data_IF_499651282955
#
_entry.id   IF_499651282955
#
_cell.length_a   1.000
_cell.length_b   1.000
_cell.length_c   1.000
_cell.angle_alpha   90.00
_cell.angle_beta   90.00
_cell.angle_gamma   90.00
#
_symmetry.space_group_name_H-M   'P 1'
#
loop_
_entity.id
_entity.type
_entity.pdbx_description
1 polymer ?
#
# COMPACT_ATOMS: atom_id res chain seq x y z
N UNK A 1 4.36 -3.18 8.20
CA UNK A 1 4.12 -3.95 8.81
C UNK A 1 2.97 -4.70 8.75
N UNK A 2 1.57 -4.57 8.91
CA UNK A 2 0.53 -5.43 9.13
C UNK A 2 0.76 -6.25 7.44
N UNK A 3 1.25 -6.11 6.52
CA UNK A 3 1.42 -6.44 5.41
C UNK A 3 2.72 -8.15 5.82
N UNK A 4 3.62 -7.35 6.11
CA UNK A 4 4.91 -8.52 6.45
C UNK A 4 4.85 -9.42 7.60
N UNK A 5 3.56 -8.66 8.99
CA UNK A 5 3.31 -9.99 9.56
C UNK A 5 2.29 -10.94 9.15
N UNK A 6 1.68 -11.15 8.21
CA UNK A 6 0.96 -11.76 7.50
C UNK A 6 1.18 -11.86 6.27
N UNK A 7 2.27 -12.61 6.02
CA UNK A 7 2.86 -12.42 4.83
C UNK A 7 2.15 -12.99 3.00
N UNK A 8 1.33 -13.68 3.56
CA UNK A 8 0.15 -14.50 2.57
C UNK A 8 -1.23 -14.01 2.53
N UNK A 9 -1.68 -13.12 3.10
CA UNK A 9 -2.90 -12.03 3.17
C UNK A 9 -2.73 -11.30 1.93
N UNK A 10 -3.41 -11.35 1.24
CA UNK A 10 -3.66 -10.49 -0.11
C UNK A 10 -3.89 -8.90 0.69
N UNK A 11 -3.03 -7.84 0.16
CA UNK A 11 -3.56 -6.30 0.08
C UNK A 11 -4.22 -5.73 -0.94
N UNK A 12 -5.07 -5.19 -0.96
CA UNK A 12 -6.33 -4.64 -1.57
C UNK A 12 -5.97 -3.04 -2.48
N UNK A 13 -5.41 -2.81 -3.55
CA UNK A 13 -5.52 -1.22 -3.73
C UNK A 13 -6.85 -0.80 -3.93
N UNK A 14 -7.56 0.26 -3.16
CA UNK A 14 -9.00 0.88 -3.67
C UNK A 14 -8.81 2.33 -3.63
N UNK A 15 -9.39 2.69 -4.81
CA UNK A 15 -9.21 4.07 -4.88
C UNK A 15 -10.55 4.63 -4.92
N UNK A 16 -10.75 5.87 -4.68
CA UNK A 16 -12.38 6.38 -4.44
C UNK A 16 -12.02 7.37 -4.66
N UNK A 17 -12.75 7.74 -6.34
CA UNK A 17 -12.90 9.08 -6.70
C UNK A 17 -14.12 9.59 -6.82
N UNK A 18 -13.92 11.10 -7.16
CA UNK A 18 -15.37 11.87 -6.97
C UNK A 18 -16.05 12.16 -5.49
N UNK A 19 -15.03 11.54 -4.65
CA UNK A 19 -15.85 11.72 -3.29
C UNK A 19 -15.54 13.06 -2.48
N UNK A 20 -14.34 14.22 -3.18
CA UNK A 20 -14.63 15.60 -2.73
C UNK A 20 -15.00 16.11 -3.33
N UNK A 21 -15.94 15.72 -4.58
CA UNK A 21 -17.30 16.63 -5.26
C UNK A 21 -18.53 15.79 -4.71
N UNK A 22 -18.59 14.96 -4.05
CA UNK A 22 -19.72 14.33 -3.17
C UNK A 22 -19.99 14.96 -1.78
N UNK A 23 -18.84 15.21 -1.20
CA UNK A 23 -18.62 15.73 0.05
C UNK A 23 -16.86 16.34 0.41
N UNK A 24 -17.10 17.54 0.52
CA UNK A 24 -15.44 18.10 1.10
C UNK A 24 -15.41 18.20 2.66
N UNK A 25 -15.07 17.63 3.04
CA UNK A 25 -14.40 17.94 4.79
C UNK A 25 -14.24 19.01 4.78
N UNK A 26 -14.66 20.17 5.99
CA UNK A 26 -14.66 20.90 6.47
C UNK A 26 -15.53 22.16 5.83
N UNK A 27 -16.35 21.78 4.36
CA UNK A 27 -16.59 22.76 3.94
C UNK A 27 -18.01 22.44 3.74
N UNK A 28 -18.57 21.37 3.52
CA UNK A 28 -19.88 20.85 2.86
C UNK A 28 -20.83 20.23 4.15
N UNK A 29 -21.88 21.22 4.25
CA UNK A 29 -22.50 20.24 5.89
C UNK A 29 -23.42 19.04 5.39
N UNK A 30 -23.69 18.88 4.15
CA UNK A 30 -24.47 18.03 3.68
C UNK A 30 -23.80 17.43 2.06
N UNK A 31 -24.29 16.14 1.98
CA UNK A 31 -23.72 15.07 1.11
C UNK A 31 -24.22 15.69 -0.28
N UNK A 32 -23.69 16.13 -1.76
CA UNK A 32 -24.08 16.49 -2.91
C UNK A 32 -24.79 14.82 -3.62
N UNK A 33 -25.76 14.72 -3.51
CA UNK A 33 -26.56 13.27 -3.81
C UNK A 33 -26.64 12.74 -5.55
N UNK A 34 -26.39 13.87 -6.03
CA UNK A 34 -26.53 14.34 -7.53
C UNK A 34 -24.74 14.07 -8.28
N UNK A 35 -24.07 14.24 -7.21
CA UNK A 35 -22.76 14.19 -7.68
C UNK A 35 -22.15 12.68 -7.25
N UNK A 36 -21.43 12.09 -8.49
CA UNK A 36 -21.26 10.45 -8.85
C UNK A 36 -19.60 10.26 -7.88
N UNK A 37 -19.23 9.18 -7.28
CA UNK A 37 -18.80 8.27 -6.76
C UNK A 37 -18.17 7.37 -7.19
N UNK A 38 -16.50 7.58 -7.79
CA UNK A 38 -16.50 6.39 -7.96
C UNK A 38 -15.60 5.31 -7.40
N UNK A 39 -15.74 3.93 -7.29
CA UNK A 39 -14.66 3.03 -6.75
C UNK A 39 -14.03 1.70 -7.44
N UNK A 40 -12.70 1.83 -7.68
CA UNK A 40 -11.70 1.09 -8.49
C UNK A 40 -11.21 0.45 -7.25
N UNK A 41 -10.72 -1.18 -8.10
CA UNK A 41 -10.33 -2.00 -7.35
C UNK A 41 -8.76 -2.52 -8.05
N UNK A 42 -7.79 -2.59 -7.43
CA UNK A 42 -6.35 -2.96 -8.27
C UNK A 42 -6.28 -4.40 -7.69
N UNK A 43 -5.22 -5.10 -8.45
CA UNK A 43 -4.48 -6.00 -8.68
C UNK A 43 -4.00 -6.42 -6.93
N UNK A 44 -4.80 -7.21 -6.28
CA UNK A 44 -4.35 -7.84 -4.71
C UNK A 44 -3.02 -7.98 -4.80
N UNK A 45 -2.24 -7.54 -3.65
CA UNK A 45 -0.65 -8.42 -3.40
C UNK A 45 -0.42 -8.73 -2.01
N UNK A 46 0.37 -9.56 -2.15
CA UNK A 46 0.93 -10.22 -0.83
C UNK A 46 2.66 -9.86 -0.73
N UNK A 47 2.58 -9.77 0.44
CA UNK A 47 4.12 -9.31 0.96
C UNK A 47 5.07 -10.43 0.37
N UNK A 48 4.95 -11.38 0.17
CA UNK A 48 5.55 -12.23 -0.61
C UNK A 48 5.65 -12.28 -1.84
N UNK A 49 4.70 -12.03 -2.65
CA UNK A 49 4.51 -11.63 -4.05
C UNK A 49 5.56 -10.25 -4.58
N UNK A 50 5.22 -9.55 -3.42
CA UNK A 50 6.13 -8.15 -3.17
C UNK A 50 7.56 -8.33 -3.04
N UNK A 51 8.13 -8.87 -2.06
CA UNK A 51 9.53 -9.40 -1.85
C UNK A 51 9.92 -9.86 -2.97
N UNK A 52 9.46 -10.94 -3.32
CA UNK A 52 10.57 -12.26 -4.45
C UNK A 52 10.63 -11.29 -5.74
N UNK A 53 10.20 -9.79 -5.73
CA UNK A 53 10.15 -9.09 -6.92
C UNK A 53 11.73 -8.51 -7.11
N UNK A 54 12.00 -8.09 -5.60
CA UNK A 54 12.14 -7.28 -4.59
C UNK A 54 13.74 -7.22 -4.23
N UNK A 55 13.75 -8.69 -3.94
CA UNK A 55 14.78 -9.02 -3.55
C UNK A 55 15.76 -10.55 -3.39
N UNK A 56 16.73 -10.44 -3.69
CA UNK A 56 17.41 -11.78 -4.06
C UNK A 56 17.23 -13.00 -2.66
N UNK A 57 16.78 -14.28 -2.54
CA UNK A 57 17.19 -14.91 -1.27
C UNK A 57 18.10 -15.02 -1.12
N UNK A 58 19.70 -14.68 -1.94
CA UNK A 58 21.41 -14.13 -1.32
C UNK A 58 20.99 -12.93 -0.62
N UNK A 59 20.16 -12.11 -0.65
CA UNK A 59 20.26 -10.95 0.43
C UNK A 59 19.55 -10.63 1.38
N UNK A 60 18.29 -11.73 1.08
CA UNK A 60 17.70 -11.95 2.28
C UNK A 60 18.16 -12.89 3.28
N UNK A 61 19.30 -13.92 2.93
CA UNK A 61 19.88 -14.70 4.07
C UNK A 61 21.09 -14.06 4.74
N UNK A 62 21.80 -13.04 3.75
CA UNK A 62 22.59 -12.05 4.05
C UNK A 62 21.93 -11.02 5.03
N UNK A 63 20.91 -10.57 5.02
CA UNK A 63 19.87 -9.93 6.22
C UNK A 63 19.60 -10.42 7.32
N UNK A 64 19.11 -11.77 6.97
CA UNK A 64 19.46 -12.83 8.26
C UNK A 64 20.32 -13.01 9.37
N UNK A 65 21.39 -12.90 8.77
CA UNK A 65 22.81 -12.90 9.68
C UNK A 65 23.53 -11.70 9.88
N UNK A 66 22.62 -10.43 9.82
CA UNK A 66 22.81 -9.09 10.57
C UNK A 66 22.46 -9.35 12.48
N UNK A 67 22.67 -8.18 13.08
CA UNK A 67 22.79 -7.76 13.68
C UNK A 67 21.32 -7.58 14.21
N UNK A 68 20.11 -7.72 15.20
CA UNK A 68 18.78 -7.29 15.20
C UNK A 68 18.61 -6.06 14.99
N UNK A 69 19.70 -4.94 15.29
CA UNK A 69 19.35 -3.89 15.02
C UNK A 69 18.87 -3.73 13.41
N UNK A 70 20.50 -3.97 13.06
CA UNK A 70 20.45 -3.66 10.98
C UNK A 70 19.26 -4.54 10.73
N UNK A 71 18.91 -5.69 10.88
CA UNK A 71 17.45 -6.17 10.97
C UNK A 71 16.29 -5.23 10.65
N UNK A 72 16.23 -4.88 12.06
CA UNK A 72 14.77 -4.22 11.77
C UNK A 72 14.85 -3.00 11.51
N UNK A 73 16.44 -1.96 10.67
CA UNK A 73 16.18 -0.86 9.96
C UNK A 73 16.20 -1.38 8.60
N UNK A 74 17.14 -2.36 8.29
CA UNK A 74 16.18 -2.93 6.88
C UNK A 74 14.57 -2.73 6.89
N UNK A 75 14.33 -4.11 7.44
CA UNK A 75 13.00 -3.81 7.40
C UNK A 75 12.15 -3.07 7.43
N UNK A 76 12.56 -1.86 8.25
CA UNK A 76 11.60 -0.77 8.46
C UNK A 76 12.13 0.28 6.42
N UNK A 77 12.72 0.04 6.07
CA UNK A 77 13.01 0.12 4.60
C UNK A 77 12.10 -0.38 3.82
N UNK A 78 12.36 -1.24 3.86
CA UNK A 78 11.55 -2.67 2.78
C UNK A 78 9.77 -2.13 3.47
N UNK A 79 9.61 -2.00 4.23
CA UNK A 79 7.82 -1.19 4.54
C UNK A 79 7.23 -0.36 4.24
N UNK A 80 8.34 0.57 4.21
CA UNK A 80 8.40 2.31 3.16
C UNK A 80 7.86 2.12 2.29
N UNK A 81 9.19 1.16 1.49
CA UNK A 81 9.10 1.14 -0.05
C UNK A 81 7.93 0.21 -0.56
N UNK A 82 7.46 -0.90 0.18
CA UNK A 82 6.25 -1.41 -0.76
C UNK A 82 4.67 -0.52 -0.24
N UNK A 83 4.61 0.13 0.99
CA UNK A 83 3.77 0.98 0.97
C UNK A 83 3.89 2.37 0.08
N UNK A 84 5.03 2.91 -0.32
CA UNK A 84 4.84 3.84 -1.40
C UNK A 84 4.54 3.12 -2.77
N UNK A 85 4.90 2.17 -3.16
CA UNK A 85 4.66 1.89 -4.45
C UNK A 85 3.37 0.98 -4.27
N UNK A 86 2.82 0.74 -3.36
CA UNK A 86 1.77 0.53 -2.89
C UNK A 86 0.89 1.51 -2.89
N UNK A 87 1.19 3.08 -2.82
CA UNK A 87 -0.04 3.75 -2.85
C UNK A 87 0.26 4.88 -4.61
N UNK A 88 1.58 4.24 -4.77
CA UNK A 88 1.67 4.78 -6.57
C UNK A 88 0.96 4.29 -7.33
N UNK A 89 0.44 2.20 -6.74
CA UNK A 89 -0.33 2.14 -7.75
C UNK A 89 -2.25 2.32 -7.64
N UNK A 90 -2.32 2.85 -6.37
CA UNK A 90 -3.51 4.32 -5.51
C UNK A 90 -3.88 5.05 -6.86
N UNK A 91 -2.61 5.83 -6.44
CA UNK A 91 -2.66 7.00 -7.87
C UNK A 91 -3.42 6.35 -9.21
N UNK A 92 -2.73 5.65 -9.95
CA UNK A 92 -2.73 5.36 -10.77
C UNK A 92 -4.23 4.49 -11.36
N UNK A 93 -4.87 4.58 -10.19
CA UNK A 93 -6.26 4.14 -10.29
C UNK A 93 -7.18 4.91 -10.11
N UNK A 94 -6.72 6.48 -10.21
CA UNK A 94 -8.06 7.43 -9.69
C UNK A 94 -7.71 8.52 -8.15
N UNK A 95 -6.72 7.90 -7.71
CA UNK A 95 -6.36 8.70 -6.42
C UNK A 95 -5.75 9.70 -6.56
N UNK A 96 -6.37 10.90 -5.71
CA UNK A 96 -5.40 12.13 -5.74
C UNK A 96 -4.13 11.88 -5.23
#
# INVERSE_FOLDING_TARGET
RLAASYPDVPVVPIALTGTREFMTPSKHKLPRLWRRVGISYGKPITWWEWLEKKSSPSELQALADKDDHEVKAALSSMYREFTDEFMDRIKGQGAP
#
